data_IF_379745512167
#
_entry.id   IF_379745512167
#
_cell.length_a   1.000
_cell.length_b   1.000
_cell.length_c   1.000
_cell.angle_alpha   90.00
_cell.angle_beta   90.00
_cell.angle_gamma   90.00
#
_symmetry.space_group_name_H-M   'P 1'
#
loop_
_entity.id
_entity.type
_entity.pdbx_description
1 polymer ?
#
# COMPACT_ATOMS: atom_id res chain seq x y z
N UNK A 1 -23.37 -11.86 -25.94
CA UNK A 1 -22.10 -11.84 -25.48
C UNK A 1 -21.91 -11.31 -23.52
N UNK A 2 -21.93 -12.37 -22.99
CA UNK A 2 -21.42 -11.65 -21.91
C UNK A 2 -20.17 -11.21 -21.65
N UNK A 3 -19.61 -9.75 -21.19
CA UNK A 3 -18.88 -9.73 -20.76
C UNK A 3 -18.04 -10.44 -19.63
N UNK A 4 -17.38 -11.27 -20.26
CA UNK A 4 -16.43 -11.60 -18.90
C UNK A 4 -15.60 -10.30 -17.71
N UNK A 5 -16.03 -9.64 -16.87
CA UNK A 5 -15.52 -8.69 -16.05
C UNK A 5 -14.02 -9.68 -15.73
N UNK A 6 -12.70 -9.06 -16.77
CA UNK A 6 -11.60 -8.87 -16.01
C UNK A 6 -11.50 -9.11 -13.95
N UNK A 7 -11.49 -10.15 -13.54
CA UNK A 7 -10.84 -9.68 -12.11
C UNK A 7 -9.42 -9.15 -12.08
N UNK A 8 -9.36 -7.77 -11.52
CA UNK A 8 -7.86 -7.04 -11.63
C UNK A 8 -7.09 -7.56 -10.26
N UNK A 9 -6.08 -8.09 -10.49
CA UNK A 9 -5.22 -8.89 -9.54
C UNK A 9 -3.95 -7.69 -8.73
N UNK A 10 -3.51 -8.02 -7.96
CA UNK A 10 -2.65 -6.97 -6.90
C UNK A 10 -1.79 -5.94 -8.14
N UNK A 11 -1.20 -6.25 -9.35
CA UNK A 11 -0.60 -5.82 -10.29
C UNK A 11 -1.01 -4.72 -10.94
N UNK A 12 -2.56 -5.24 -11.34
CA UNK A 12 -3.59 -4.84 -12.13
C UNK A 12 -3.76 -3.94 -11.29
N UNK A 13 -4.03 -3.73 -10.03
CA UNK A 13 -4.54 -2.04 -9.15
C UNK A 13 -3.46 -1.25 -9.28
N UNK A 14 -1.84 -2.05 -9.50
CA UNK A 14 -1.07 -1.44 -9.03
C UNK A 14 -0.95 -0.50 -10.76
N UNK A 15 -1.51 -0.85 -11.99
CA UNK A 15 -1.36 -0.48 -13.25
C UNK A 15 -2.44 0.38 -13.13
N UNK A 16 -3.17 0.46 -12.90
CA UNK A 16 -4.82 1.17 -12.76
C UNK A 16 -4.45 2.64 -11.73
N UNK A 17 -3.81 2.90 -10.83
CA UNK A 17 -3.59 3.46 -10.17
C UNK A 17 -2.42 3.98 -9.72
N UNK A 18 -1.31 3.42 -9.98
CA UNK A 18 -0.06 3.98 -10.35
C UNK A 18 0.51 3.95 -8.82
N UNK A 19 0.21 3.98 -7.75
CA UNK A 19 0.77 4.05 -6.61
C UNK A 19 0.54 3.35 -5.58
N UNK A 20 0.81 1.85 -4.83
CA UNK A 20 0.28 1.91 -3.70
C UNK A 20 -0.54 2.73 -3.06
N UNK A 21 -0.13 4.04 -2.27
CA UNK A 21 -0.77 5.18 -2.07
C UNK A 21 -2.50 5.19 -2.48
N UNK A 22 -2.16 5.82 -4.41
CA UNK A 22 -3.49 5.66 -4.62
C UNK A 22 -4.59 4.56 -4.40
N UNK A 23 -4.21 3.39 -4.72
CA UNK A 23 -4.96 1.87 -4.45
C UNK A 23 -5.18 2.49 -2.88
N UNK A 24 -4.71 2.49 -1.72
CA UNK A 24 -5.33 2.46 -0.41
C UNK A 24 -6.12 3.72 -0.54
N UNK A 25 -6.12 4.91 -1.36
CA UNK A 25 -7.17 5.81 -1.14
C UNK A 25 -8.38 5.45 -2.12
N UNK A 26 -8.12 4.55 -3.57
CA UNK A 26 -9.33 3.85 -3.84
C UNK A 26 -10.69 3.43 -2.67
N UNK A 27 -9.70 2.07 -2.41
CA UNK A 27 -9.77 1.44 -1.06
C UNK A 27 -10.92 2.38 -0.08
N UNK A 28 -10.64 3.14 0.35
CA UNK A 28 -10.79 4.03 1.04
C UNK A 28 -12.24 4.85 0.54
N UNK A 29 -12.12 5.15 -0.83
CA UNK A 29 -13.74 5.67 -1.55
C UNK A 29 -14.60 5.14 -1.77
N UNK A 30 -14.15 3.40 -1.50
CA UNK A 30 -15.22 2.37 -1.92
C UNK A 30 -15.41 2.37 -3.54
N UNK A 31 -14.18 2.67 -3.99
CA UNK A 31 -13.78 2.53 -5.72
C UNK A 31 -13.78 0.85 -6.08
N UNK A 32 -13.54 0.05 -4.67
CA UNK A 32 -12.83 -1.08 -5.30
C UNK A 32 -13.95 -2.10 -5.16
N UNK A 33 -14.40 -3.14 -6.22
CA UNK A 33 -15.09 -4.10 -5.69
C UNK A 33 -14.25 -5.49 -4.79
N UNK A 34 -15.45 -5.97 -4.34
CA UNK A 34 -14.46 -6.78 -2.98
C UNK A 34 -13.09 -7.51 -3.26
N UNK A 35 -13.57 -8.46 -4.61
CA UNK A 35 -12.37 -9.26 -5.16
C UNK A 35 -10.81 -8.27 -5.08
N UNK A 36 -10.91 -7.42 -5.70
CA UNK A 36 -9.97 -5.83 -5.60
C UNK A 36 -9.36 -5.92 -4.13
N UNK A 37 -10.30 -5.55 -2.99
CA UNK A 37 -10.03 -5.63 -1.60
C UNK A 37 -9.03 -6.29 -1.27
N UNK A 38 -9.35 -7.93 -1.58
CA UNK A 38 -8.37 -8.76 -1.06
C UNK A 38 -6.95 -9.08 -1.15
N UNK A 39 -6.65 -8.01 -2.41
CA UNK A 39 -5.47 -7.70 -2.77
C UNK A 39 -4.86 -6.27 -2.24
N UNK A 40 -5.70 -5.77 -1.37
CA UNK A 40 -5.08 -4.27 -0.82
C UNK A 40 -4.17 -4.23 0.28
N UNK A 41 -4.23 -5.74 0.88
CA UNK A 41 -2.86 -5.95 1.98
C UNK A 41 -2.01 -5.77 1.79
N UNK A 42 -1.67 -7.14 0.26
CA UNK A 42 -0.78 -7.77 -0.41
C UNK A 42 0.33 -6.14 -1.11
N UNK A 43 -0.43 -5.19 -1.52
CA UNK A 43 0.10 -3.88 -1.85
C UNK A 43 0.38 -2.73 -1.24
N UNK A 44 -0.22 -3.02 0.32
CA UNK A 44 -0.22 -0.94 0.78
C UNK A 44 0.43 -1.44 2.37
N UNK A 45 0.58 -2.77 2.19
CA UNK A 45 0.90 -3.52 4.11
C UNK A 45 2.36 -3.45 4.28
N UNK A 46 3.37 -3.30 2.49
CA UNK A 46 4.36 -3.32 2.48
C UNK A 46 5.20 -2.16 2.68
N UNK A 47 4.49 -1.00 2.14
CA UNK A 47 4.70 0.53 2.09
C UNK A 47 4.51 1.01 3.30
N UNK A 48 3.68 0.51 4.32
CA UNK A 48 3.75 0.85 5.92
C UNK A 48 4.50 0.49 6.67
N UNK A 49 4.73 -0.91 6.37
CA UNK A 49 5.96 -1.41 7.45
C UNK A 49 7.72 -0.72 7.02
N UNK A 50 7.49 -0.46 5.73
CA UNK A 50 8.78 0.14 5.62
C UNK A 50 9.00 1.78 5.48
N UNK A 51 7.78 2.62 5.57
CA UNK A 51 7.71 3.47 6.23
C UNK A 51 8.01 3.62 7.49
N UNK A 52 7.41 2.76 8.22
CA UNK A 52 7.65 2.08 10.12
C UNK A 52 8.84 2.05 9.73
N UNK A 53 9.24 1.05 9.45
CA UNK A 53 11.01 0.86 10.01
C UNK A 53 12.11 2.46 9.64
N UNK A 54 11.84 3.28 8.18
CA UNK A 54 12.52 4.73 8.18
C UNK A 54 12.35 5.57 9.00
N UNK A 55 11.15 5.48 9.94
CA UNK A 55 10.82 6.69 10.96
C UNK A 55 11.68 6.19 12.00
N UNK A 56 11.32 4.55 12.67
CA UNK A 56 12.11 4.16 13.50
C UNK A 56 14.16 4.58 13.54
N UNK A 57 14.60 4.06 12.19
CA UNK A 57 15.88 4.47 11.70
C UNK A 57 16.11 5.98 11.86
N UNK A 58 15.04 7.06 11.95
CA UNK A 58 15.70 8.32 11.81
C UNK A 58 15.47 8.56 13.27
N UNK A 59 14.81 7.70 14.12
CA UNK A 59 14.45 8.36 15.82
C UNK A 59 15.69 7.72 16.82
N UNK A 60 16.25 7.05 16.14
CA UNK A 60 16.98 5.92 16.95
C UNK A 60 18.69 6.41 16.43
N UNK A 61 18.85 7.31 14.98
CA UNK A 61 19.59 8.42 14.57
C UNK A 61 20.20 9.77 15.05
N UNK A 62 18.91 10.12 15.61
CA UNK A 62 18.83 11.14 16.51
C UNK A 62 18.52 10.91 17.82
N UNK A 63 18.48 9.69 18.53
CA UNK A 63 19.53 9.33 19.75
C UNK A 63 20.82 8.85 19.72
N UNK A 64 21.53 9.32 19.10
CA UNK A 64 22.95 8.99 19.32
C UNK A 64 23.06 9.45 21.02
N UNK A 65 23.90 9.08 21.47
CA UNK A 65 24.00 9.23 22.75
C UNK A 65 25.35 10.77 23.19
N UNK A 66 24.41 11.43 23.76
CA UNK A 66 25.84 12.75 24.35
C UNK A 66 26.70 12.13 24.94
N UNK A 67 27.64 11.93 24.26
CA UNK A 67 29.20 11.83 24.99
C UNK A 67 29.28 12.19 26.19
N UNK A 68 28.73 11.98 27.33
CA UNK A 68 29.27 12.24 28.49
C UNK A 68 30.60 11.18 29.21
#
# INVERSE_FOLDING_TARGET
>A
MRKTRMSIGAWGLLTKYGTPLKVAEAFLKGELNPMEEEHIEDIVTPVILETAKFRITQNMAKQKPESR
#
